data_IF_740590088053
#
_entry.id   IF_740590088053
#
_cell.length_a   1.000
_cell.length_b   1.000
_cell.length_c   1.000
_cell.angle_alpha   90.00
_cell.angle_beta   90.00
_cell.angle_gamma   90.00
#
_symmetry.space_group_name_H-M   'P 1'
#
loop_
_entity.id
_entity.type
_entity.pdbx_description
1 polymer ?
#
# COMPACT_ATOMS: atom_id res chain seq x y z
N UNK A 1 -23.17 -2.96 9.51
CA UNK A 1 -22.10 -1.32 8.90
C UNK A 1 -23.02 -1.14 7.37
N UNK A 2 -23.62 -0.10 7.37
CA UNK A 2 -24.36 0.25 6.12
C UNK A 2 -23.09 0.57 5.30
N UNK A 3 -23.37 0.69 4.12
CA UNK A 3 -22.39 1.32 2.84
C UNK A 3 -21.95 2.59 2.79
N UNK A 4 -23.14 3.14 3.34
CA UNK A 4 -22.85 4.55 3.79
C UNK A 4 -21.76 4.96 4.81
N UNK A 5 -21.86 4.25 6.11
CA UNK A 5 -20.90 4.15 6.80
C UNK A 5 -20.03 4.23 6.49
N UNK A 6 -19.49 3.49 5.46
CA UNK A 6 -17.87 2.85 4.82
C UNK A 6 -17.67 3.83 4.10
N UNK A 7 -18.49 4.57 2.56
CA UNK A 7 -18.13 5.37 2.28
C UNK A 7 -17.94 6.80 2.90
N UNK A 8 -18.67 7.22 4.47
CA UNK A 8 -18.46 7.91 4.84
C UNK A 8 -16.65 8.32 5.62
N UNK A 9 -16.30 6.99 5.88
CA UNK A 9 -14.99 6.97 6.32
C UNK A 9 -13.73 6.90 5.33
N UNK A 10 -14.19 7.38 3.69
CA UNK A 10 -13.01 7.83 2.69
C UNK A 10 -12.66 9.16 2.84
N UNK A 11 -11.80 9.41 2.64
CA UNK A 11 -11.21 11.03 2.49
C UNK A 11 -11.55 11.41 1.64
N UNK A 12 -13.06 11.34 1.07
CA UNK A 12 -12.94 12.17 -0.30
C UNK A 12 -14.04 13.85 0.78
N UNK A 13 -13.16 15.23 -0.13
CA UNK A 13 -13.57 16.26 0.13
C UNK A 13 -14.58 16.63 -0.16
N UNK A 14 -15.44 15.73 -0.61
CA UNK A 14 -16.94 16.14 -1.29
C UNK A 14 -17.76 15.14 -0.23
N UNK A 15 -19.43 15.26 0.53
CA UNK A 15 -19.86 13.96 0.87
C UNK A 15 -20.18 13.35 -0.51
N UNK A 16 -19.84 12.03 -0.45
CA UNK A 16 -20.42 11.62 -1.56
C UNK A 16 -21.46 10.17 -1.12
N UNK A 17 -22.78 10.37 -1.74
CA UNK A 17 -23.43 8.85 -1.51
C UNK A 17 -23.65 7.80 -2.25
N UNK A 18 -24.11 6.70 -1.45
CA UNK A 18 -24.22 5.22 -1.85
C UNK A 18 -23.99 5.13 -3.40
N UNK A 19 -25.07 6.00 -4.26
CA UNK A 19 -25.73 5.99 -5.54
C UNK A 19 -24.69 6.94 -6.30
N UNK A 20 -24.06 7.92 -5.63
CA UNK A 20 -22.76 8.36 -6.38
C UNK A 20 -21.49 7.86 -6.92
N UNK A 21 -21.23 6.98 -5.19
CA UNK A 21 -20.04 6.27 -4.90
C UNK A 21 -20.10 5.22 -5.81
N UNK A 22 -21.14 4.02 -6.56
CA UNK A 22 -20.99 3.56 -7.35
C UNK A 22 -20.94 3.65 -9.06
N UNK A 23 -21.74 5.20 -8.79
CA UNK A 23 -20.95 5.65 -10.63
C UNK A 23 -20.41 6.39 -10.48
N UNK A 24 -19.56 6.47 -9.80
CA UNK A 24 -17.97 7.39 -9.63
C UNK A 24 -17.56 7.63 -11.34
N UNK A 25 -17.04 6.43 -12.18
CA UNK A 25 -16.38 6.04 -13.08
C UNK A 25 -17.55 6.58 -14.27
N UNK A 26 -18.97 6.40 -14.38
CA UNK A 26 -19.96 7.05 -15.30
C UNK A 26 -19.93 8.34 -15.10
N UNK A 27 -19.39 9.39 -13.91
CA UNK A 27 -19.32 11.09 -13.87
C UNK A 27 -17.81 10.87 -14.24
N UNK A 28 -16.91 9.78 -14.23
CA UNK A 28 -15.63 10.23 -14.46
C UNK A 28 -15.33 10.24 -15.92
N UNK A 29 -16.06 9.64 -16.92
CA UNK A 29 -16.46 9.84 -18.19
C UNK A 29 -16.25 11.09 -18.69
N UNK A 30 -15.96 11.78 -18.65
CA UNK A 30 -15.24 12.77 -19.75
C UNK A 30 -15.18 12.91 -21.02
N UNK A 31 -16.03 13.30 -21.53
CA UNK A 31 -15.23 12.99 -22.73
C UNK A 31 -13.77 13.15 -23.45
N UNK A 32 -13.40 13.81 -22.62
CA UNK A 32 -12.03 13.86 -23.11
C UNK A 32 -10.88 12.72 -22.70
N UNK A 33 -11.26 12.11 -24.10
CA UNK A 33 -10.26 10.69 -24.19
C UNK A 33 -8.52 11.31 -23.89
N UNK A 34 -7.95 10.40 -22.77
CA UNK A 34 -6.87 10.40 -22.41
C UNK A 34 -5.93 9.96 -23.16
N UNK A 35 -5.42 10.66 -24.06
CA UNK A 35 -4.25 10.50 -25.20
C UNK A 35 -3.05 10.24 -25.01
N UNK A 36 -2.57 9.91 -26.05
CA UNK A 36 -1.10 9.28 -25.69
C UNK A 36 0.14 10.76 -25.05
N UNK A 37 -0.53 11.33 -25.97
CA UNK A 37 0.43 12.86 -25.89
C UNK A 37 0.33 13.59 -24.38
N UNK A 38 -0.96 13.43 -24.07
CA UNK A 38 -1.44 13.78 -22.35
C UNK A 38 -0.66 12.79 -21.67
N UNK A 39 -0.74 11.59 -21.85
CA UNK A 39 -0.16 10.52 -20.96
C UNK A 39 1.71 10.85 -21.10
N UNK A 40 2.18 10.83 -22.10
CA UNK A 40 3.52 11.31 -22.24
C UNK A 40 3.66 12.32 -21.71
N UNK A 41 2.92 13.46 -21.63
CA UNK A 41 3.29 14.63 -20.51
C UNK A 41 3.15 14.75 -19.40
N UNK A 42 2.32 13.89 -18.70
CA UNK A 42 2.18 13.45 -17.30
C UNK A 42 3.48 12.51 -16.71
N UNK A 43 3.91 11.79 -17.77
CA UNK A 43 5.00 10.93 -17.67
C UNK A 43 6.47 12.20 -17.75
N UNK A 44 6.54 12.86 -18.61
CA UNK A 44 7.54 14.24 -18.63
C UNK A 44 7.37 14.72 -17.99
N UNK A 45 6.27 14.95 -17.56
CA UNK A 45 6.03 16.37 -16.32
C UNK A 45 6.63 15.87 -14.92
N UNK A 46 6.72 14.36 -14.89
CA UNK A 46 7.20 14.17 -13.54
C UNK A 46 8.69 13.34 -13.65
N UNK A 47 9.74 13.58 -14.89
CA UNK A 47 10.60 13.36 -15.24
C UNK A 47 11.47 14.37 -14.98
N UNK A 48 11.21 15.55 -14.97
CA UNK A 48 11.90 17.19 -15.25
C UNK A 48 11.93 17.42 -14.22
N UNK A 49 11.84 16.81 -13.03
CA UNK A 49 12.17 17.25 -11.69
C UNK A 49 13.52 16.71 -12.08
N UNK A 50 14.97 17.08 -12.17
CA UNK A 50 15.89 16.97 -11.64
C UNK A 50 15.59 16.45 -9.71
N UNK A 51 16.69 15.47 -9.58
CA UNK A 51 16.02 15.16 -7.68
C UNK A 51 16.82 16.14 -6.95
N UNK A 52 15.73 17.50 -7.19
CA UNK A 52 15.65 18.05 -5.84
C UNK A 52 15.04 16.78 -5.45
N UNK A 53 16.33 16.41 -4.22
CA UNK A 53 16.09 15.65 -3.17
C UNK A 53 15.34 17.02 -2.07
N UNK A 54 14.14 16.42 -2.01
CA UNK A 54 13.10 17.18 -1.14
C UNK A 54 13.67 16.81 0.07
N UNK A 55 13.89 17.30 1.09
CA UNK A 55 14.31 17.06 2.31
C UNK A 55 13.05 16.78 3.44
N UNK A 56 12.24 16.82 2.19
CA UNK A 56 10.76 16.26 3.31
C UNK A 56 10.66 15.05 2.22
N UNK A 57 10.59 14.30 1.53
CA UNK A 57 10.73 13.07 0.97
C UNK A 57 11.59 12.49 2.38
N UNK A 58 9.84 11.88 2.78
CA UNK A 58 9.35 10.66 4.25
C UNK A 58 10.83 9.70 3.95
N UNK A 59 12.19 9.58 4.68
CA UNK A 59 13.56 8.63 4.08
C UNK A 59 12.28 7.07 4.38
N UNK A 60 13.00 6.84 3.03
CA UNK A 60 12.69 5.38 2.67
C UNK A 60 13.05 4.86 4.40
N UNK A 61 12.58 4.53 5.16
CA UNK A 61 12.94 4.02 6.32
C UNK A 61 13.65 3.12 6.35
N UNK A 62 14.85 3.30 5.98
CA UNK A 62 15.83 1.73 6.23
C UNK A 62 15.64 1.17 8.03
N UNK A 63 14.79 0.36 7.48
CA UNK A 63 14.47 -0.14 8.78
C UNK A 63 15.35 -1.16 9.01
N UNK A 64 16.07 -0.59 10.76
CA UNK A 64 16.56 -1.83 10.88
C UNK A 64 16.04 -3.47 11.04
N UNK A 65 17.51 -4.31 10.25
CA UNK A 65 16.94 -5.71 10.50
C UNK A 65 16.40 -6.21 11.67
N UNK A 66 16.51 -5.68 12.66
CA UNK A 66 16.20 -6.14 14.22
C UNK A 66 14.83 -5.46 14.07
N UNK A 67 14.28 -4.36 13.56
CA UNK A 67 12.86 -3.53 13.58
C UNK A 67 11.96 -4.94 13.11
N UNK A 68 12.27 -4.65 11.80
CA UNK A 68 11.59 -5.24 10.93
C UNK A 68 11.51 -7.46 10.89
N UNK A 69 12.38 -7.44 11.66
CA UNK A 69 11.89 -9.18 12.88
C UNK A 69 11.02 -9.15 13.66
N UNK A 70 11.01 -8.06 14.56
CA UNK A 70 10.00 -7.28 15.33
C UNK A 70 8.35 -7.17 15.21
N UNK A 71 8.23 -6.81 13.58
CA UNK A 71 7.05 -6.66 13.07
C UNK A 71 6.59 -7.81 12.37
N UNK A 72 7.67 -8.32 11.55
CA UNK A 72 7.16 -9.82 11.11
C UNK A 72 6.53 -10.80 12.36
N UNK A 73 6.97 -10.86 13.61
CA UNK A 73 7.16 -11.78 14.46
C UNK A 73 5.26 -10.93 15.27
N UNK A 74 5.28 -9.35 15.40
CA UNK A 74 3.74 -8.91 15.56
C UNK A 74 2.77 -9.24 14.93
N UNK A 75 3.26 -9.34 13.01
CA UNK A 75 2.50 -10.22 11.85
C UNK A 75 2.18 -11.29 12.41
N UNK A 76 2.79 -12.55 12.23
CA UNK A 76 2.57 -13.87 12.82
C UNK A 76 1.62 -13.95 14.04
N UNK A 77 1.83 -13.38 15.05
CA UNK A 77 0.94 -13.20 16.17
C UNK A 77 -0.38 -12.70 15.74
N UNK A 78 -0.19 -11.67 14.71
CA UNK A 78 -1.72 -10.93 14.71
C UNK A 78 -2.66 -12.20 13.69
N UNK A 79 -1.89 -13.00 12.80
CA UNK A 79 -2.51 -13.88 12.12
C UNK A 79 -2.77 -15.49 13.37
N UNK A 80 -2.23 -15.57 13.61
CA UNK A 80 -2.76 -16.31 14.65
C UNK A 80 -3.93 -16.20 16.13
N UNK A 81 -4.07 -15.03 15.75
CA UNK A 81 -5.16 -14.42 16.93
C UNK A 81 -6.32 -14.61 15.88
N UNK A 82 -6.37 -14.59 14.68
CA UNK A 82 -7.15 -14.20 13.60
C UNK A 82 -8.10 -15.23 13.33
N UNK A 83 -7.95 -16.59 14.17
CA UNK A 83 -8.32 -18.28 14.10
C UNK A 83 -9.77 -18.33 14.00
N UNK A 84 -10.80 -17.43 13.96
CA UNK A 84 -12.27 -17.50 13.35
C UNK A 84 -12.21 -17.14 11.62
N UNK A 85 -11.32 -16.53 11.01
CA UNK A 85 -11.19 -16.05 9.29
C UNK A 85 -10.15 -17.27 9.21
N UNK A 86 -10.45 -18.42 8.35
CA UNK A 86 -9.51 -19.10 8.41
C UNK A 86 -8.55 -18.53 7.30
N UNK A 87 -7.23 -18.30 7.35
CA UNK A 87 -6.17 -17.77 7.10
C UNK A 87 -5.23 -18.82 6.26
N UNK A 88 -5.56 -18.98 4.61
CA UNK A 88 -5.34 -19.42 4.04
C UNK A 88 -3.73 -20.42 4.52
N UNK A 89 -3.44 -21.45 4.43
CA UNK A 89 -2.51 -21.51 5.25
C UNK A 89 -0.97 -21.42 4.23
N UNK A 90 -1.22 -21.10 2.95
CA UNK A 90 -0.32 -20.43 2.08
C UNK A 90 0.43 -18.73 2.69
N UNK A 91 -1.18 -18.23 3.04
CA UNK A 91 -0.30 -16.87 3.28
C UNK A 91 0.52 -16.84 4.47
N UNK A 92 -0.18 -18.10 5.62
CA UNK A 92 1.20 -18.27 6.87
C UNK A 92 2.68 -18.52 6.68
N UNK A 93 2.29 -19.43 5.47
CA UNK A 93 3.98 -20.23 5.12
C UNK A 93 4.37 -19.27 4.47
N UNK A 94 4.17 -17.90 3.00
CA UNK A 94 4.81 -17.20 2.98
C UNK A 94 5.32 -16.19 3.98
N UNK A 95 4.72 -15.85 5.05
CA UNK A 95 5.35 -15.26 5.82
C UNK A 95 6.62 -15.40 7.27
N UNK A 96 6.23 -16.90 7.29
CA UNK A 96 7.73 -17.42 7.76
C UNK A 96 8.87 -17.97 6.76
N UNK A 97 8.34 -17.98 5.56
CA UNK A 97 9.48 -18.01 5.02
C UNK A 97 10.57 -16.45 4.71
N UNK A 98 9.71 -15.46 4.53
CA UNK A 98 10.28 -14.13 4.61
C UNK A 98 10.80 -14.03 5.98
N UNK A 99 10.46 -14.16 6.97
CA UNK A 99 11.04 -14.32 8.03
C UNK A 99 12.17 -14.77 8.31
N UNK A 100 12.23 -15.83 7.72
CA UNK A 100 14.02 -17.14 7.74
C UNK A 100 14.34 -16.39 6.54
N UNK A 101 14.30 -15.52 5.27
CA UNK A 101 14.91 -14.97 4.73
C UNK A 101 15.58 -13.95 5.44
N UNK A 102 14.80 -12.83 6.22
CA UNK A 102 15.48 -11.42 7.09
C UNK A 102 16.34 -11.87 7.69
N UNK A 103 16.28 -13.00 8.70
CA UNK A 103 17.47 -13.54 9.66
C UNK A 103 18.50 -13.98 9.08
N UNK A 104 18.25 -15.26 8.02
CA UNK A 104 19.75 -15.21 7.32
C UNK A 104 20.25 -14.28 6.87
N UNK A 105 19.65 -13.17 6.08
CA UNK A 105 20.34 -12.10 6.01
C UNK A 105 21.60 -10.92 7.03
N UNK A 106 20.72 -11.07 8.24
CA UNK A 106 21.19 -10.57 9.06
C UNK A 106 22.09 -11.37 9.68
N UNK A 107 22.28 -12.74 10.08
CA UNK A 107 23.30 -13.49 10.38
C UNK A 107 24.82 -12.99 9.25
N UNK A 108 24.35 -13.07 8.04
CA UNK A 108 25.16 -13.07 7.06
C UNK A 108 25.92 -11.69 6.76
N UNK A 109 25.03 -10.69 7.07
CA UNK A 109 25.46 -9.23 7.02
C UNK A 109 26.26 -8.97 8.54
N UNK A 110 26.17 -9.93 9.94
CA UNK A 110 26.95 -9.85 11.08
C UNK A 110 28.53 -10.06 11.34
N UNK A 111 28.73 -11.07 10.03
CA UNK A 111 30.33 -11.50 9.77
C UNK A 111 31.13 -10.50 9.02
#
# INVERSE_FOLDING_TARGET
>A
MELQDLINKLPFDDLMDADKFLHIDDCLKSNERLTDDKIVSIVKSNNNNEPEVNPNEVPLVVILVTKALGYLDDLVLFFKHLSDVCINSNKSNVLQKLRHQVLKSHINNSK
#
